data_IF_031861886427
#
_entry.id   IF_031861886427
#
_cell.length_a   1.000
_cell.length_b   1.000
_cell.length_c   1.000
_cell.angle_alpha   90.00
_cell.angle_beta   90.00
_cell.angle_gamma   90.00
#
_symmetry.space_group_name_H-M   'P 1'
#
loop_
_entity.id
_entity.type
_entity.pdbx_description
1 polymer ?
#
# COMPACT_ATOMS: atom_id res chain seq x y z
N UNK A 1 -66.93 23.21 12.32
CA UNK A 1 -66.14 22.55 11.08
C UNK A 1 -65.03 23.40 11.39
N UNK A 2 -64.25 23.33 11.94
CA UNK A 2 -62.52 24.03 12.80
C UNK A 2 -62.34 24.46 11.29
N UNK A 3 -62.00 25.67 11.09
CA UNK A 3 -61.29 26.53 9.76
C UNK A 3 -59.60 26.40 10.22
N UNK A 4 -59.43 25.23 8.89
CA UNK A 4 -57.63 25.79 9.48
C UNK A 4 -56.78 26.72 8.96
N UNK A 5 -56.37 27.55 9.51
CA UNK A 5 -55.89 28.86 8.85
C UNK A 5 -54.75 28.47 7.85
N UNK A 6 -54.93 29.29 6.34
CA UNK A 6 -54.40 28.41 5.16
C UNK A 6 -53.05 28.70 5.34
N UNK A 7 -52.65 29.62 6.18
CA UNK A 7 -50.89 30.17 6.75
C UNK A 7 -50.41 29.25 7.35
N UNK A 8 -51.41 28.17 8.27
CA UNK A 8 -50.44 27.09 8.68
C UNK A 8 -50.43 26.23 7.92
N UNK A 9 -50.81 25.80 6.85
CA UNK A 9 -50.52 24.93 5.26
C UNK A 9 -48.98 25.31 5.40
N UNK A 10 -48.70 26.49 4.98
CA UNK A 10 -47.46 26.86 4.28
C UNK A 10 -46.33 26.61 5.28
N UNK A 11 -46.70 26.98 6.92
CA UNK A 11 -45.24 27.14 7.10
C UNK A 11 -45.29 25.69 8.10
N UNK A 12 -46.25 24.26 7.63
CA UNK A 12 -45.80 22.99 7.32
C UNK A 12 -45.05 22.23 6.50
N UNK A 13 -45.93 23.15 5.06
CA UNK A 13 -44.73 22.82 3.95
C UNK A 13 -42.97 23.26 4.05
N UNK A 14 -42.96 24.57 4.93
CA UNK A 14 -41.55 24.84 4.80
C UNK A 14 -40.70 24.06 5.18
N UNK A 15 -41.01 23.25 6.65
CA UNK A 15 -40.34 22.34 7.57
C UNK A 15 -40.19 21.41 6.79
N UNK A 16 -40.60 20.85 6.11
CA UNK A 16 -40.71 19.48 5.22
C UNK A 16 -39.34 20.07 4.34
N UNK A 17 -38.71 20.80 4.21
CA UNK A 17 -37.39 20.64 3.45
C UNK A 17 -36.25 20.69 3.67
N UNK A 18 -36.36 20.61 5.45
CA UNK A 18 -35.05 21.10 6.24
C UNK A 18 -34.70 19.47 6.84
N UNK A 19 -35.17 18.23 5.52
CA UNK A 19 -34.28 16.80 6.21
C UNK A 19 -33.16 17.05 6.66
N UNK A 20 -32.88 16.29 7.73
CA UNK A 20 -31.02 16.12 7.98
C UNK A 20 -30.79 15.14 6.97
N UNK A 21 -29.43 15.64 6.45
CA UNK A 21 -28.91 14.64 5.60
C UNK A 21 -27.95 13.93 6.17
N UNK A 22 -27.91 12.56 6.59
CA UNK A 22 -26.90 11.52 6.95
C UNK A 22 -25.92 11.11 5.89
N UNK A 23 -24.48 11.40 6.57
CA UNK A 23 -23.51 10.68 5.65
C UNK A 23 -22.70 9.52 6.38
N UNK A 24 -22.58 8.55 5.62
CA UNK A 24 -21.75 7.19 6.62
C UNK A 24 -20.09 7.60 5.68
N UNK A 25 -19.23 7.58 6.34
CA UNK A 25 -17.94 7.39 6.08
C UNK A 25 -18.09 5.70 5.60
N UNK A 26 -17.72 5.40 4.11
CA UNK A 26 -17.38 4.21 3.91
C UNK A 26 -15.91 3.63 3.89
N UNK A 27 -15.62 2.95 4.62
CA UNK A 27 -15.11 1.89 4.61
C UNK A 27 -14.10 2.03 3.61
N UNK A 28 -12.94 2.21 3.30
CA UNK A 28 -11.80 1.83 2.45
C UNK A 28 -11.21 0.75 2.60
N UNK A 29 -11.51 -0.50 1.84
CA UNK A 29 -10.34 -1.76 2.41
C UNK A 29 -9.23 -1.30 1.37
N UNK A 30 -7.99 -0.57 2.31
CA UNK A 30 -7.33 -0.45 1.68
C UNK A 30 -6.40 -2.41 1.88
N UNK A 31 -7.02 -2.87 0.37
CA UNK A 31 -6.02 -3.83 0.83
C UNK A 31 -4.66 -3.92 0.54
N UNK A 32 -4.07 -4.45 1.88
CA UNK A 32 -3.16 -4.61 2.17
C UNK A 32 -1.67 -4.78 1.40
N UNK A 33 -1.62 -4.26 0.41
CA UNK A 33 -0.36 -4.78 -0.73
C UNK A 33 0.91 -5.09 0.10
N UNK A 34 0.95 -6.13 0.34
CA UNK A 34 2.31 -6.53 1.02
C UNK A 34 3.64 -6.25 0.19
N UNK A 35 4.05 -5.39 0.39
CA UNK A 35 5.16 -4.77 -0.62
C UNK A 35 6.25 -5.43 -0.21
N UNK A 36 6.41 -6.99 0.05
CA UNK A 36 8.17 -7.21 0.27
C UNK A 36 9.19 -6.90 -0.75
N UNK A 37 10.49 -6.48 0.03
CA UNK A 37 11.37 -6.40 -0.38
C UNK A 37 11.52 -7.50 -1.29
N UNK A 38 12.23 -7.24 -2.62
CA UNK A 38 12.39 -8.27 -3.71
C UNK A 38 14.34 -9.47 -2.43
N UNK A 39 14.15 -10.61 -2.76
CA UNK A 39 15.01 -11.47 -2.72
C UNK A 39 16.09 -10.81 -3.20
N UNK A 40 17.74 -10.50 -2.72
CA UNK A 40 18.95 -10.22 -3.48
C UNK A 40 19.06 -11.95 -4.33
N UNK A 41 19.75 -11.06 -5.66
CA UNK A 41 20.21 -12.06 -6.33
C UNK A 41 21.64 -12.19 -5.95
N UNK A 42 22.07 -13.61 -5.71
CA UNK A 42 23.49 -13.76 -5.41
C UNK A 42 23.73 -15.36 -6.25
N UNK A 43 25.05 -15.03 -6.20
CA UNK A 43 25.57 -15.86 -7.30
C UNK A 43 27.29 -15.85 -7.14
N UNK A 44 27.80 -16.96 -7.77
CA UNK A 44 29.55 -17.38 -7.12
C UNK A 44 29.77 -16.67 -8.76
N UNK A 45 31.20 -15.52 -8.38
CA UNK A 45 32.14 -15.36 -9.73
C UNK A 45 33.33 -15.88 -9.32
N UNK A 46 34.49 -16.19 -10.29
CA UNK A 46 35.10 -17.21 -10.79
C UNK A 46 36.28 -16.18 -10.76
N UNK A 47 37.82 -16.25 -9.80
CA UNK A 47 38.89 -15.71 -10.55
C UNK A 47 40.60 -16.65 -10.18
N UNK A 48 40.93 -16.06 -11.03
CA UNK A 48 42.73 -17.32 -11.11
C UNK A 48 43.43 -16.11 -10.12
N UNK A 49 43.88 -17.03 -9.05
CA UNK A 49 44.87 -16.10 -7.86
C UNK A 49 46.06 -17.54 -7.65
N UNK A 50 47.45 -17.03 -7.97
CA UNK A 50 48.18 -18.05 -7.49
C UNK A 50 48.31 -19.28 -8.46
N UNK A 51 47.41 -19.05 -9.88
CA UNK A 51 47.90 -20.52 -10.39
C UNK A 51 46.23 -21.22 -10.17
N UNK A 52 45.53 -20.77 -8.75
CA UNK A 52 44.38 -21.41 -8.83
C UNK A 52 43.26 -21.11 -9.23
N UNK A 53 41.94 -21.59 -8.57
CA UNK A 53 41.01 -21.19 -8.98
C UNK A 53 40.17 -20.88 -7.96
N UNK A 54 39.68 -19.55 -7.80
CA UNK A 54 39.06 -19.54 -6.53
C UNK A 54 37.72 -18.46 -6.83
N UNK A 55 36.34 -18.92 -5.92
CA UNK A 55 34.81 -18.49 -6.35
C UNK A 55 35.02 -17.32 -5.08
N UNK A 56 33.98 -16.42 -5.18
CA UNK A 56 33.81 -15.28 -3.90
C UNK A 56 31.84 -15.52 -4.79
N UNK A 57 31.39 -15.30 -3.54
CA UNK A 57 29.92 -14.82 -3.63
C UNK A 57 29.67 -13.17 -3.59
N UNK A 58 29.15 -12.68 -4.93
CA UNK A 58 28.56 -11.51 -5.31
C UNK A 58 27.21 -11.32 -5.04
N UNK A 59 26.65 -10.21 -4.48
CA UNK A 59 25.31 -9.91 -4.82
C UNK A 59 25.51 -9.03 -5.77
N UNK A 60 24.28 -9.59 -6.80
CA UNK A 60 23.91 -8.62 -7.79
C UNK A 60 22.93 -7.54 -7.96
N UNK A 61 22.06 -7.92 -6.64
CA UNK A 61 20.98 -6.57 -6.21
C UNK A 61 21.53 -5.36 -5.60
N UNK A 62 22.95 -5.41 -4.76
CA UNK A 62 23.52 -4.62 -3.93
C UNK A 62 24.83 -4.05 -4.50
N UNK A 63 25.28 -5.31 -6.03
CA UNK A 63 26.76 -4.61 -6.41
C UNK A 63 27.85 -5.05 -5.35
N UNK A 64 28.24 -5.54 -4.32
CA UNK A 64 29.07 -5.91 -3.40
C UNK A 64 29.15 -7.14 -3.09
N UNK A 65 30.46 -7.26 -2.66
CA UNK A 65 31.22 -8.65 -2.65
C UNK A 65 30.54 -9.28 -1.32
N UNK A 66 30.68 -10.66 -1.14
CA UNK A 66 29.62 -11.17 0.26
C UNK A 66 31.02 -12.25 0.68
N UNK A 67 31.96 -11.76 1.79
CA UNK A 67 32.89 -12.79 2.45
C UNK A 67 34.16 -12.89 1.48
N UNK A 68 35.18 -13.53 1.73
CA UNK A 68 36.54 -13.71 1.02
C UNK A 68 36.46 -14.66 0.37
N UNK A 69 37.50 -14.22 -0.89
CA UNK A 69 37.82 -15.70 -1.30
C UNK A 69 37.76 -16.70 -1.49
N UNK A 70 37.28 -18.25 -1.46
CA UNK A 70 37.42 -19.34 -1.25
C UNK A 70 38.24 -20.31 -2.36
N UNK A 71 38.90 -21.34 -1.96
CA UNK A 71 39.35 -22.02 -3.32
C UNK A 71 37.98 -23.00 -4.47
N UNK A 72 38.25 -22.85 -5.18
CA UNK A 72 36.71 -23.28 -5.52
C UNK A 72 36.38 -24.77 -5.69
#
# INVERSE_FOLDING_TARGET
MKKISLGFLFIFSFILMFQPVTTFAAEQTVDEVITAPYADSIGWRYQMIDGKLHKRQYNYTQEKWIGSWVLA
#
